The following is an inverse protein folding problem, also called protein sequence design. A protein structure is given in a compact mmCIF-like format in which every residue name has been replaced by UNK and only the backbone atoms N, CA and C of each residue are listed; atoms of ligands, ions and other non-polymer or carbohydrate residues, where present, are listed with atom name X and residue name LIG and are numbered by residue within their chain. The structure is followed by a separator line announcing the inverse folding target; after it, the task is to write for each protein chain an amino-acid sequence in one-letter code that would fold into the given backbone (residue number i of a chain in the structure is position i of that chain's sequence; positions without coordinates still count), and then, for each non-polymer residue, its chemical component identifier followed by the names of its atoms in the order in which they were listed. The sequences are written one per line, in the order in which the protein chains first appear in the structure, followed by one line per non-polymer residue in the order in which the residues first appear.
data_IF_436011429844
#
_entry.id   IF_436011429844
#
_cell.length_a   1.000
_cell.length_b   1.000
_cell.length_c   1.000
_cell.angle_alpha   90.00
_cell.angle_beta   90.00
_cell.angle_gamma   90.00
#
_symmetry.space_group_name_H-M   'P 1'
#
loop_
_entity.id
_entity.type
_entity.pdbx_description
1 polymer ?
#
# COMPACT_ATOMS: atom_id res chain seq x y z
N UNK A 1 -55.07 29.49 0.23
CA UNK A 1 -54.36 28.00 0.92
C UNK A 1 -55.10 26.53 0.69
N UNK A 2 -54.14 25.87 -0.05
CA UNK A 2 -54.21 24.42 0.28
C UNK A 2 -53.25 23.80 -0.16
N UNK A 3 -52.66 23.44 1.04
CA UNK A 3 -51.50 22.90 1.16
C UNK A 3 -51.59 21.41 0.86
N UNK A 4 -50.22 21.48 0.52
CA UNK A 4 -49.82 19.73 -0.56
C UNK A 4 -50.16 18.53 0.58
N UNK A 5 -50.27 17.40 0.34
CA UNK A 5 -50.12 16.25 0.94
C UNK A 5 -49.59 15.03 -0.44
N UNK A 6 -48.14 15.01 -0.35
CA UNK A 6 -47.53 14.31 -1.39
C UNK A 6 -46.87 13.47 -0.02
N UNK A 7 -47.39 12.19 0.21
CA UNK A 7 -46.93 11.57 1.85
C UNK A 7 -46.12 10.82 0.46
N UNK A 8 -44.55 11.21 0.77
CA UNK A 8 -43.83 10.14 0.04
C UNK A 8 -43.49 8.58 0.80
N UNK A 9 -43.53 8.05 0.22
CA UNK A 9 -43.12 6.51 0.21
C UNK A 9 -41.85 6.59 0.74
N UNK A 10 -41.51 6.77 1.81
CA UNK A 10 -40.10 6.13 1.93
C UNK A 10 -40.01 5.09 2.50
N UNK A 11 -38.98 4.71 1.49
CA UNK A 11 -38.53 3.40 1.67
C UNK A 11 -37.35 3.16 2.82
N UNK A 12 -38.04 2.10 3.99
CA UNK A 12 -37.51 2.14 5.21
C UNK A 12 -35.92 1.30 4.97
N UNK A 13 -34.94 2.02 5.18
CA UNK A 13 -33.84 1.07 4.88
C UNK A 13 -33.50 0.52 6.02
N UNK A 14 -33.85 0.36 7.28
CA UNK A 14 -33.65 -0.76 8.17
C UNK A 14 -34.59 -2.28 7.52
N UNK A 15 -35.85 -1.76 6.55
CA UNK A 15 -36.63 -3.07 5.85
C UNK A 15 -35.81 -3.99 5.07
N UNK A 16 -34.99 -3.11 4.08
CA UNK A 16 -33.74 -3.52 3.32
C UNK A 16 -33.17 -4.09 4.08
N UNK A 17 -32.02 -3.99 4.94
CA UNK A 17 -31.12 -4.29 5.37
C UNK A 17 -31.25 -5.82 6.42
N UNK A 18 -32.45 -5.59 6.87
CA UNK A 18 -33.19 -6.74 7.58
C UNK A 18 -33.61 -7.92 6.45
N UNK A 19 -33.86 -7.73 5.50
CA UNK A 19 -34.40 -8.58 4.27
C UNK A 19 -32.80 -9.05 3.78
N UNK A 20 -31.68 -8.47 3.55
CA UNK A 20 -30.22 -8.79 3.07
C UNK A 20 -29.37 -9.73 4.02
N UNK A 21 -29.58 -9.65 5.49
CA UNK A 21 -29.21 -10.58 6.64
C UNK A 21 -29.62 -11.59 6.82
N UNK A 22 -31.28 -11.69 6.29
CA UNK A 22 -31.65 -13.42 6.08
C UNK A 22 -31.87 -13.67 4.88
N UNK A 23 -31.63 -13.35 3.81
CA UNK A 23 -30.94 -14.12 2.93
C UNK A 23 -29.38 -14.59 2.64
N UNK A 24 -28.63 -13.65 3.18
CA UNK A 24 -27.16 -14.16 3.62
C UNK A 24 -26.61 -15.00 4.27
N UNK A 25 -27.83 -15.22 5.39
CA UNK A 25 -27.99 -16.77 6.28
C UNK A 25 -28.52 -17.52 6.16
N UNK A 26 -29.58 -17.58 4.93
CA UNK A 26 -29.98 -18.42 4.07
C UNK A 26 -28.82 -19.41 2.83
N UNK A 27 -27.91 -17.91 2.59
CA UNK A 27 -27.10 -18.86 1.61
C UNK A 27 -25.86 -19.30 2.34
N UNK A 28 -25.62 -19.11 3.29
CA UNK A 28 -24.54 -19.72 4.46
C UNK A 28 -25.14 -20.88 4.93
N UNK A 29 -26.36 -21.11 5.29
CA UNK A 29 -27.02 -22.40 5.38
C UNK A 29 -26.71 -23.25 4.35
N UNK A 30 -27.04 -23.10 3.43
CA UNK A 30 -27.28 -24.20 1.97
C UNK A 30 -25.90 -24.10 1.56
N UNK A 31 -25.27 -23.53 1.73
CA UNK A 31 -23.43 -24.11 1.40
C UNK A 31 -22.81 -24.44 2.30
N UNK A 32 -23.62 -24.59 3.86
CA UNK A 32 -23.15 -25.60 4.82
C UNK A 32 -23.80 -26.55 4.56
N UNK A 33 -24.57 -26.97 3.94
CA UNK A 33 -26.12 -28.24 3.57
C UNK A 33 -24.66 -28.85 2.33
N UNK A 34 -24.36 -27.75 1.18
CA UNK A 34 -23.66 -28.19 -0.03
C UNK A 34 -21.95 -29.45 0.64
N UNK A 35 -21.52 -28.70 1.55
CA UNK A 35 -20.22 -29.41 2.74
C UNK A 35 -20.69 -30.34 3.25
N UNK A 36 -21.83 -30.71 3.28
CA UNK A 36 -22.01 -32.02 4.25
C UNK A 36 -22.17 -33.06 3.26
N UNK A 37 -21.18 -34.09 3.15
CA UNK A 37 -20.99 -35.48 2.63
C UNK A 37 -22.26 -35.88 3.07
N UNK A 38 -23.00 -36.30 1.95
CA UNK A 38 -24.70 -36.96 2.63
C UNK A 38 -24.21 -38.86 2.30
N UNK A 39 -23.10 -39.13 1.57
CA UNK A 39 -23.12 -40.16 1.44
C UNK A 39 -22.20 -41.56 3.24
N UNK A 40 -23.56 -41.87 3.27
CA UNK A 40 -23.34 -43.21 4.28
C UNK A 40 -22.33 -43.80 3.98
N UNK A 41 -21.89 -44.08 4.85
CA UNK A 41 -20.33 -44.81 5.14
C UNK A 41 -20.66 -46.23 5.35
N UNK A 42 -22.05 -46.71 5.32
CA UNK A 42 -22.22 -48.28 5.01
C UNK A 42 -22.54 -48.79 3.60
N UNK A 43 -23.42 -47.59 3.05
CA UNK A 43 -23.60 -47.23 1.17
C UNK A 43 -22.13 -47.49 0.51
N UNK A 44 -20.93 -46.34 1.44
CA UNK A 44 -20.00 -46.16 0.38
C UNK A 44 -18.89 -47.77 0.53
N UNK A 45 -19.49 -48.43 1.70
CA UNK A 45 -18.29 -49.42 1.45
C UNK A 45 -19.22 -50.96 0.52
N UNK A 46 -20.58 -50.42 0.72
CA UNK A 46 -21.12 -51.67 0.02
C UNK A 46 -21.09 -51.71 -1.75
N UNK A 47 -20.32 -50.46 -2.11
CA UNK A 47 -20.32 -49.78 -3.52
C UNK A 47 -18.87 -50.26 -3.90
N UNK A 48 -18.30 -49.78 -2.58
CA UNK A 48 -16.48 -50.24 -2.56
C UNK A 48 -16.58 -52.04 -3.06
N UNK A 49 -17.36 -53.06 -2.38
CA UNK A 49 -17.22 -54.00 -2.17
C UNK A 49 -18.23 -54.98 -3.84
N UNK A 50 -19.12 -53.63 -4.16
CA UNK A 50 -19.65 -54.26 -5.20
C UNK A 50 -18.85 -53.62 -6.60
N UNK A 51 -17.46 -52.77 -6.93
CA UNK A 51 -16.65 -52.70 -7.76
C UNK A 51 -15.20 -53.02 -7.43
N UNK A 52 -14.82 -53.66 -6.11
CA UNK A 52 -13.92 -54.09 -5.79
C UNK A 52 -13.44 -55.58 -7.15
N UNK A 53 -14.42 -56.25 -7.04
CA UNK A 53 -14.22 -57.76 -8.38
C UNK A 53 -14.29 -57.09 -9.77
N UNK A 54 -14.69 -55.68 -10.06
CA UNK A 54 -14.54 -55.18 -11.42
C UNK A 54 -13.39 -54.22 -11.62
N UNK A 55 -12.76 -54.18 -10.26
CA UNK A 55 -10.93 -53.43 -10.14
C UNK A 55 -10.20 -54.21 -10.19
N UNK A 56 -10.08 -55.71 -9.48
CA UNK A 56 -9.36 -56.69 -8.97
C UNK A 56 -8.69 -57.48 -10.47
N UNK A 57 -7.85 -57.19 -11.25
CA UNK A 57 -7.12 -58.11 -11.93
C UNK A 57 -6.64 -58.96 -11.80
N UNK A 58 -7.17 -60.20 -11.65
CA UNK A 58 -6.34 -61.48 -11.39
C UNK A 58 -5.50 -61.74 -12.85
N UNK A 59 -4.12 -61.68 -12.68
CA UNK A 59 -3.23 -61.98 -13.75
C UNK A 59 -2.75 -63.73 -13.54
N UNK A 60 -3.48 -64.09 -14.27
CA UNK A 60 -3.20 -65.75 -14.23
C UNK A 60 -1.99 -65.71 -14.75
N UNK A 61 -0.83 -65.68 -14.00
CA UNK A 61 0.46 -65.99 -14.41
C UNK A 61 1.15 -67.09 -14.51
N UNK A 62 1.50 -66.91 -16.30
CA UNK A 62 2.61 -67.93 -16.64
C UNK A 62 4.05 -67.12 -16.87
N UNK A 63 4.82 -67.98 -16.13
CA UNK A 63 6.07 -67.16 -15.34
C UNK A 63 6.88 -66.88 -16.23
N UNK A 64 6.74 -66.61 -17.34
CA UNK A 64 7.93 -66.34 -18.53
C UNK A 64 8.03 -64.98 -19.88
N UNK A 65 6.85 -64.26 -19.45
CA UNK A 65 7.22 -63.49 -20.38
C UNK A 65 5.97 -61.77 -20.02
N UNK A 66 7.01 -61.19 -19.46
CA UNK A 66 6.98 -59.70 -19.10
C UNK A 66 6.43 -58.65 -19.99
N UNK A 67 6.63 -58.78 -21.15
CA UNK A 67 6.04 -58.34 -21.88
C UNK A 67 4.76 -58.44 -22.91
N UNK A 68 4.31 -59.91 -22.42
CA UNK A 68 3.05 -60.08 -22.56
C UNK A 68 2.17 -59.69 -21.69
N UNK A 69 2.46 -59.61 -20.51
CA UNK A 69 2.05 -58.68 -19.24
C UNK A 69 1.71 -57.30 -19.68
N UNK A 70 2.52 -56.88 -19.81
CA UNK A 70 2.35 -55.40 -20.67
C UNK A 70 1.68 -55.19 -21.46
N UNK A 71 1.76 -55.81 -22.43
CA UNK A 71 0.95 -55.65 -23.67
C UNK A 71 -0.64 -55.82 -23.42
N UNK A 72 -1.07 -57.07 -22.57
CA UNK A 72 -2.35 -57.49 -22.17
C UNK A 72 -3.02 -55.94 -21.17
N UNK A 73 -2.13 -55.71 -20.33
CA UNK A 73 -2.80 -54.31 -19.45
C UNK A 73 -3.08 -54.04 -20.62
N UNK A 74 -2.23 -53.27 -21.94
CA UNK A 74 -2.61 -52.39 -22.53
C UNK A 74 -3.60 -52.45 -23.50
N UNK A 75 -3.86 -53.64 -23.67
CA UNK A 75 -5.05 -54.25 -24.52
C UNK A 75 -6.48 -54.00 -23.96
N UNK A 76 -6.61 -54.35 -22.58
CA UNK A 76 -7.92 -54.02 -21.83
C UNK A 76 -8.59 -53.09 -22.20
N UNK A 77 -10.02 -53.47 -22.33
CA UNK A 77 -10.91 -52.14 -22.21
C UNK A 77 -10.96 -51.43 -21.23
N UNK A 78 -10.66 -51.86 -20.40
CA UNK A 78 -10.54 -51.14 -18.83
C UNK A 78 -10.29 -49.91 -18.76
N UNK A 79 -9.22 -49.67 -19.94
CA UNK A 79 -8.45 -48.16 -19.92
C UNK A 79 -8.80 -47.73 -20.95
N UNK A 80 -9.80 -48.28 -21.67
CA UNK A 80 -10.34 -47.83 -23.29
C UNK A 80 -12.00 -47.06 -22.79
N UNK A 81 -12.37 -47.75 -21.64
CA UNK A 81 -13.98 -47.90 -21.40
C UNK A 81 -14.14 -47.11 -20.45
N UNK A 82 -13.07 -46.74 -19.69
CA UNK A 82 -13.17 -45.14 -18.62
C UNK A 82 -12.56 -44.12 -19.20
N UNK A 83 -11.75 -43.67 -20.11
CA UNK A 83 -11.57 -42.50 -20.70
C UNK A 83 -12.33 -42.08 -21.81
N UNK A 84 -13.16 -42.78 -22.76
CA UNK A 84 -13.68 -42.06 -24.09
C UNK A 84 -15.06 -41.92 -24.63
N UNK A 85 -15.69 -43.55 -24.09
CA UNK A 85 -16.95 -43.65 -24.95
C UNK A 85 -17.79 -43.48 -23.88
N UNK A 86 -18.18 -44.43 -22.78
CA UNK A 86 -19.54 -44.78 -22.10
C UNK A 86 -19.69 -43.83 -21.09
N UNK A 87 -19.33 -42.86 -20.60
CA UNK A 87 -19.57 -41.99 -19.45
C UNK A 87 -19.18 -40.36 -20.17
N UNK A 88 -18.93 -40.57 -21.23
CA UNK A 88 -18.53 -38.88 -21.54
C UNK A 88 -19.54 -38.40 -22.20
N UNK A 89 -19.95 -39.20 -23.03
CA UNK A 89 -21.57 -39.37 -24.51
C UNK A 89 -22.34 -38.96 -23.71
N UNK A 90 -23.40 -39.21 -22.89
CA UNK A 90 -24.53 -39.15 -22.16
C UNK A 90 -24.21 -37.96 -21.23
N UNK A 91 -22.89 -37.43 -20.22
CA UNK A 91 -22.98 -36.32 -19.76
C UNK A 91 -22.51 -35.34 -20.65
N UNK A 92 -21.89 -35.18 -22.15
CA UNK A 92 -21.25 -34.15 -22.48
C UNK A 92 -22.69 -33.80 -23.29
N UNK A 93 -23.82 -34.55 -23.38
CA UNK A 93 -25.11 -34.43 -23.69
C UNK A 93 -25.82 -33.68 -23.02
N UNK A 94 -25.99 -33.83 -21.58
CA UNK A 94 -26.55 -33.26 -20.40
C UNK A 94 -25.51 -31.81 -19.94
N UNK A 95 -24.88 -31.59 -20.22
CA UNK A 95 -24.13 -30.34 -19.69
C UNK A 95 -24.07 -29.67 -21.37
N UNK A 96 -24.09 -30.19 -22.53
CA UNK A 96 -24.56 -28.94 -23.79
C UNK A 96 -26.05 -28.60 -23.68
N UNK A 97 -27.18 -29.44 -23.01
CA UNK A 97 -28.34 -28.67 -22.48
C UNK A 97 -28.35 -27.80 -21.33
N UNK A 98 -27.65 -27.96 -20.38
CA UNK A 98 -27.75 -27.54 -19.11
C UNK A 98 -26.75 -25.84 -19.91
N UNK A 99 -26.01 -26.12 -20.81
CA UNK A 99 -25.06 -24.66 -21.45
C UNK A 99 -26.38 -24.34 -22.18
N UNK A 100 -26.91 -24.38 -23.06
CA UNK A 100 -28.18 -24.14 -23.96
C UNK A 100 -29.17 -23.27 -22.98
N UNK A 101 -29.22 -24.22 -21.62
CA UNK A 101 -30.67 -23.42 -21.19
C UNK A 101 -30.14 -22.18 -20.24
N UNK A 102 -29.00 -22.51 -19.63
CA UNK A 102 -28.02 -21.13 -19.55
C UNK A 102 -27.87 -20.10 -20.10
N UNK A 103 -28.02 -20.68 -21.36
CA UNK A 103 -27.68 -19.40 -22.62
C UNK A 103 -28.92 -18.72 -23.11
N UNK A 104 -29.98 -19.56 -22.98
CA UNK A 104 -31.10 -18.73 -23.29
C UNK A 104 -31.89 -18.12 -21.97
N UNK A 105 -31.53 -18.14 -21.11
CA UNK A 105 -31.70 -18.11 -19.55
C UNK A 105 -30.70 -16.25 -19.60
N UNK A 106 -29.30 -16.36 -19.57
CA UNK A 106 -28.65 -15.47 -19.86
C UNK A 106 -29.59 -14.08 -20.89
N UNK A 107 -29.75 -15.02 -22.21
CA UNK A 107 -30.42 -13.90 -23.46
C UNK A 107 -31.56 -12.94 -23.05
N UNK A 108 -32.38 -13.82 -22.22
CA UNK A 108 -33.79 -13.34 -21.91
C UNK A 108 -33.23 -12.37 -20.78
N UNK A 109 -32.01 -12.77 -19.48
CA UNK A 109 -31.65 -11.52 -18.77
C UNK A 109 -31.68 -10.19 -19.14
N UNK A 110 -30.63 -10.71 -20.40
CA UNK A 110 -29.82 -9.16 -21.19
C UNK A 110 -31.37 -8.79 -21.98
N UNK A 111 -32.59 -9.41 -22.42
CA UNK A 111 -33.07 -8.94 -23.44
C UNK A 111 -34.25 -7.95 -22.08
N UNK A 112 -34.43 -8.72 -21.31
CA UNK A 112 -35.32 -7.41 -19.74
C UNK A 112 -34.51 -6.57 -19.48
N UNK A 113 -33.05 -6.47 -18.94
CA UNK A 113 -32.07 -5.85 -18.78
C UNK A 113 -32.34 -4.20 -19.80
N UNK A 114 -32.15 -4.66 -21.12
CA UNK A 114 -32.15 -3.72 -21.82
C UNK A 114 -33.46 -2.81 -22.48
N UNK A 115 -34.59 -3.72 -21.94
CA UNK A 115 -35.86 -3.16 -21.57
C UNK A 115 -36.31 -2.48 -20.63
N UNK A 116 -35.66 -2.56 -19.37
CA UNK A 116 -35.81 -2.10 -18.24
C UNK A 116 -34.76 -0.56 -19.03
N UNK A 117 -33.89 -0.84 -18.78
CA UNK A 117 -32.63 0.22 -19.62
C UNK A 117 -33.17 1.40 -20.29
N UNK A 118 -34.06 0.52 -21.10
CA UNK A 118 -34.64 1.94 -21.98
C UNK A 118 -35.92 2.55 -21.73
N UNK A 119 -36.56 2.21 -20.54
CA UNK A 119 -37.75 2.09 -19.74
C UNK A 119 -36.62 3.60 -19.05
N UNK A 120 -36.13 3.25 -18.04
CA UNK A 120 -35.37 3.99 -17.19
C UNK A 120 -34.35 5.23 -17.48
N UNK A 121 -34.05 4.99 -19.12
CA UNK A 121 -33.28 6.17 -19.21
C UNK A 121 -33.85 7.85 -19.73
N UNK A 122 -34.99 7.35 -20.35
CA UNK A 122 -36.08 8.96 -20.33
C UNK A 122 -35.91 9.09 -18.70
N UNK A 123 -36.28 8.70 -18.01
CA UNK A 123 -36.75 8.94 -16.69
C UNK A 123 -35.11 9.75 -15.45
N UNK A 124 -34.27 9.25 -16.03
CA UNK A 124 -32.51 9.64 -15.90
C UNK A 124 -32.33 10.92 -16.04
N UNK A 125 -32.81 10.73 -17.29
CA UNK A 125 -32.57 12.22 -18.43
C UNK A 125 -33.64 13.15 -18.27
N UNK A 126 -34.63 13.04 -17.72
CA UNK A 126 -35.29 13.88 -16.98
C UNK A 126 -35.47 14.69 -15.93
N UNK A 127 -34.88 13.62 -14.68
CA UNK A 127 -34.04 13.81 -13.38
C UNK A 127 -32.99 14.79 -13.27
N UNK A 128 -31.88 14.23 -14.44
CA UNK A 128 -30.78 15.44 -14.46
C UNK A 128 -31.10 16.70 -15.46
N UNK A 129 -32.22 16.46 -16.08
CA UNK A 129 -32.65 17.93 -16.83
C UNK A 129 -33.24 18.94 -15.25
N UNK A 130 -34.35 18.48 -14.44
CA UNK A 130 -34.40 18.50 -13.50
C UNK A 130 -33.71 19.47 -12.31
N UNK A 131 -32.74 18.46 -12.40
CA UNK A 131 -31.78 19.05 -11.76
C UNK A 131 -30.93 20.15 -11.88
N UNK A 132 -30.48 20.32 -13.18
CA UNK A 132 -29.65 21.19 -13.72
C UNK A 132 -30.46 22.67 -13.83
N UNK A 133 -31.58 22.31 -14.00
CA UNK A 133 -33.10 23.47 -13.85
C UNK A 133 -32.95 24.00 -12.42
N UNK A 134 -33.04 23.07 -11.31
CA UNK A 134 -32.84 23.35 -10.29
C UNK A 134 -31.44 23.91 -9.84
N UNK A 135 -30.40 23.64 -10.21
CA UNK A 135 -29.16 24.03 -9.65
C UNK A 135 -29.12 25.87 -10.15
N UNK A 136 -29.48 25.92 -11.72
CA UNK A 136 -28.95 26.96 -12.09
C UNK A 136 -30.12 28.25 -11.21
N UNK A 137 -31.79 27.61 -10.99
CA UNK A 137 -32.30 28.38 -10.24
C UNK A 137 -31.62 29.25 -8.81
N UNK A 138 -31.18 27.91 -8.31
CA UNK A 138 -30.78 28.36 -6.75
C UNK A 138 -29.58 29.13 -6.89
N UNK A 139 -28.73 29.05 -8.41
CA UNK A 139 -27.32 30.06 -8.50
C UNK A 139 -27.88 31.30 -8.74
N UNK A 140 -29.19 31.55 -9.22
CA UNK A 140 -29.72 33.08 -9.66
C UNK A 140 -30.05 33.28 -8.11
N UNK A 141 -30.95 32.49 -7.72
CA UNK A 141 -31.39 33.08 -6.06
C UNK A 141 -29.66 33.34 -5.60
N UNK A 142 -29.02 32.61 -5.24
CA UNK A 142 -27.82 32.78 -4.27
C UNK A 142 -26.54 33.80 -5.03
N UNK A 143 -26.64 34.13 -6.11
CA UNK A 143 -26.20 35.37 -7.14
C UNK A 143 -27.15 36.37 -6.49
N UNK A 144 -28.54 36.43 -6.85
CA UNK A 144 -29.37 38.09 -6.52
C UNK A 144 -29.28 38.04 -5.04
N UNK A 145 -29.17 37.29 -4.11
CA UNK A 145 -29.28 37.22 -2.97
C UNK A 145 -27.53 37.71 -2.44
N UNK A 146 -26.86 37.73 -3.24
CA UNK A 146 -25.42 38.14 -2.87
C UNK A 146 -24.26 37.57 -2.01
N UNK A 147 -24.95 35.98 -1.85
CA UNK A 147 -24.40 35.21 -1.09
C UNK A 147 -23.49 34.69 -1.84
N UNK A 148 -23.34 34.81 -3.08
CA UNK A 148 -22.22 33.96 -3.99
C UNK A 148 -21.14 35.26 -3.57
N UNK A 149 -21.39 36.68 -3.84
CA UNK A 149 -20.62 37.42 -3.56
C UNK A 149 -19.95 37.75 -2.72
N UNK A 150 -20.56 37.58 -1.08
CA UNK A 150 -20.37 37.11 -0.44
C UNK A 150 -19.16 36.21 0.20
N UNK A 151 -19.38 34.99 -0.06
CA UNK A 151 -18.63 33.83 -0.04
C UNK A 151 -17.74 34.10 -0.84
N UNK A 152 -17.71 34.83 -2.15
CA UNK A 152 -16.21 35.12 -3.05
C UNK A 152 -15.29 35.99 -1.99
N UNK A 153 -15.96 37.39 -2.02
CA UNK A 153 -15.31 38.40 -0.94
C UNK A 153 -14.85 37.98 -0.05
N UNK A 154 -15.37 36.60 1.05
CA UNK A 154 -14.81 36.18 2.13
C UNK A 154 -12.91 35.64 1.75
N UNK A 155 -13.21 34.43 0.88
CA UNK A 155 -11.95 33.56 0.15
C UNK A 155 -10.99 35.30 0.15
N UNK A 156 -11.62 35.72 -0.53
CA UNK A 156 -10.93 36.83 -1.06
C UNK A 156 -10.03 37.53 -0.17
N UNK A 157 -10.91 38.33 0.81
CA UNK A 157 -10.11 38.61 2.06
C UNK A 157 -9.09 37.34 3.04
N UNK A 158 -9.85 35.98 2.87
CA UNK A 158 -9.21 35.15 3.44
C UNK A 158 -7.99 34.92 2.76
N UNK A 159 -7.66 35.02 1.84
CA UNK A 159 -5.92 35.16 0.72
C UNK A 159 -5.54 36.11 0.57
N UNK A 160 -6.32 37.31 1.59
CA UNK A 160 -5.34 38.93 1.55
C UNK A 160 -5.03 38.68 3.03
N UNK A 161 -5.27 38.30 4.03
CA UNK A 161 -4.96 38.03 5.16
C UNK A 161 -4.14 36.82 5.39
N UNK A 162 -3.80 36.36 4.93
CA UNK A 162 -2.25 35.25 4.54
C UNK A 162 -1.54 36.15 3.98
N UNK A 163 -1.59 36.61 3.23
CA UNK A 163 -0.15 37.68 2.61
C UNK A 163 0.28 38.45 3.22
N UNK A 164 -1.07 39.37 4.39
CA UNK A 164 -0.86 40.13 5.47
C UNK A 164 -0.03 39.42 6.27
N UNK A 165 -0.04 38.58 7.11
CA UNK A 165 0.65 37.82 7.59
C UNK A 165 2.11 37.11 7.51
N UNK A 166 2.08 36.57 5.66
CA UNK A 166 3.40 36.46 5.83
C UNK A 166 4.19 37.47 5.24
N UNK A 167 3.78 39.04 5.02
CA UNK A 167 4.56 40.09 4.92
C UNK A 167 4.62 40.62 6.19
N UNK A 168 4.04 40.29 7.29
CA UNK A 168 4.50 40.73 8.75
C UNK A 168 5.43 40.04 9.29
N UNK A 169 5.10 38.37 8.77
CA UNK A 169 6.54 37.57 9.81
C UNK A 169 7.71 37.61 9.04
N UNK A 170 7.72 38.49 7.49
CA UNK A 170 8.88 38.89 6.88
C UNK A 170 9.23 40.01 7.19
N UNK A 171 8.44 41.34 7.83
CA UNK A 171 8.85 41.61 8.26
C UNK A 171 9.20 42.23 9.56
N UNK A 172 8.54 41.17 10.46
CA UNK A 172 9.39 41.13 11.86
C UNK A 172 10.73 40.43 11.30
N UNK A 173 10.94 39.39 10.96
CA UNK A 173 12.39 39.09 10.71
C UNK A 173 13.27 40.08 9.69
N UNK A 174 12.81 40.63 9.08
CA UNK A 174 13.87 41.59 8.52
C UNK A 174 13.98 42.57 9.33
N UNK A 175 13.55 42.87 10.23
CA UNK A 175 13.45 44.13 11.30
C UNK A 175 14.17 42.98 13.03
N UNK A 176 14.23 42.20 12.82
CA UNK A 176 15.21 41.67 13.66
C UNK A 176 16.65 42.16 13.71
N UNK A 177 17.65 42.43 14.30
CA UNK A 177 18.63 42.47 14.34
C UNK A 177 19.42 41.82 15.18
N UNK A 178 18.74 40.65 15.62
CA UNK A 178 19.42 39.28 16.80
C UNK A 178 20.62 38.51 15.18
N UNK A 179 20.12 38.29 14.71
CA UNK A 179 21.04 38.22 13.28
C UNK A 179 22.50 38.89 13.40
N UNK A 180 22.03 40.09 13.22
CA UNK A 180 23.76 40.84 12.97
C UNK A 180 24.28 41.02 14.80
N UNK A 181 23.15 41.00 15.24
CA UNK A 181 24.14 40.81 17.01
C UNK A 181 25.16 39.31 17.29
N UNK A 182 24.52 38.50 16.88
CA UNK A 182 25.20 36.90 16.94
C UNK A 182 26.27 36.90 16.00
N UNK A 183 26.29 37.67 14.89
CA UNK A 183 27.54 37.95 13.65
C UNK A 183 28.61 38.64 14.72
N UNK A 184 28.19 39.99 15.20
CA UNK A 184 28.95 40.94 15.99
C UNK A 184 29.59 40.29 17.15
N UNK A 185 29.38 39.22 18.17
CA UNK A 185 29.32 38.76 19.14
C UNK A 185 30.27 37.37 18.42
N UNK A 186 29.96 36.77 17.02
CA UNK A 186 30.77 35.78 17.12
C UNK A 186 32.41 36.59 16.73
N UNK A 187 32.19 37.59 15.88
CA UNK A 187 33.30 38.32 15.46
C UNK A 187 34.23 39.05 16.27
N UNK A 188 33.70 38.85 17.84
CA UNK A 188 34.24 39.52 18.99
C UNK A 188 35.18 38.52 19.65
N UNK A 189 33.93 36.77 19.71
CA UNK A 189 34.99 36.17 20.11
C UNK A 189 36.28 35.31 18.95
N UNK A 190 35.95 35.72 17.65
CA UNK A 190 36.84 35.11 17.10
C UNK A 190 38.05 36.18 17.35
N UNK A 191 38.17 37.18 17.49
CA UNK A 191 39.11 38.51 17.71
C UNK A 191 40.17 38.19 19.30
N UNK A 192 39.12 37.48 20.05
CA UNK A 192 39.53 37.50 21.15
C UNK A 192 40.08 36.28 21.36
N UNK A 193 39.74 35.02 20.37
CA UNK A 193 40.97 33.68 20.45
C UNK A 193 42.12 34.16 19.28
N UNK A 194 42.34 35.09 18.10
CA UNK A 194 43.21 35.60 17.61
C UNK A 194 44.20 36.24 18.90
N UNK A 195 43.97 36.93 19.87
CA UNK A 195 44.65 37.94 20.82
C UNK A 195 45.11 36.74 21.30
N UNK A 196 44.74 35.74 21.85
CA UNK A 196 44.76 34.62 22.21
C UNK A 196 46.18 33.16 21.49
N UNK A 197 45.50 33.23 20.98
CA UNK A 197 46.67 32.30 19.85
C UNK A 197 48.47 33.60 19.63
N UNK A 198 48.14 34.48 19.05
CA UNK A 198 49.24 35.06 19.25
C UNK A 198 50.08 35.33 20.81
N UNK A 199 49.60 35.08 22.07
CA UNK A 199 49.60 35.09 23.21
C UNK A 199 50.45 34.20 23.41
N UNK A 200 49.96 32.68 22.96
CA UNK A 200 50.31 31.28 22.51
C UNK A 200 51.61 31.12 21.78
N UNK A 201 51.69 31.32 20.44
CA UNK A 201 52.95 31.89 19.91
C UNK A 201 54.00 32.43 20.49
N UNK A 202 53.58 34.12 21.12
CA UNK A 202 55.10 34.23 21.50
C UNK A 202 55.16 33.54 23.01
N UNK A 203 55.02 32.65 23.44
CA UNK A 203 55.26 31.85 24.74
C UNK A 203 56.11 30.95 23.97
N UNK A 204 54.99 29.74 22.82
CA UNK A 204 56.19 28.52 22.13
C UNK A 204 57.34 29.20 21.26
N UNK A 205 57.44 30.24 21.01
CA UNK A 205 58.07 31.02 20.52
C UNK A 205 59.64 31.74 21.50
N UNK A 206 59.36 32.21 22.75
CA UNK A 206 60.27 32.48 23.51
C UNK A 206 60.84 31.09 24.26
N UNK A 207 60.26 29.65 24.75
CA UNK A 207 59.57 29.17 25.08
C UNK A 207 61.84 28.32 23.88
N UNK A 208 60.92 28.02 22.85
CA UNK A 208 62.03 27.83 21.61
C UNK A 208 63.13 28.75 21.73
N UNK A 209 63.47 29.57 21.84
CA UNK A 209 64.69 30.79 21.80
C UNK A 209 64.99 29.94 23.28
N UNK A 210 64.77 30.06 24.75
CA UNK A 210 65.26 29.88 25.45
C UNK A 210 66.12 28.02 25.58
N UNK A 211 65.18 27.43 24.79
CA UNK A 211 66.19 25.74 24.75
C UNK A 211 67.20 25.38 23.86
N UNK A 212 66.95 26.48 22.83
CA UNK A 212 68.05 26.70 21.76
C UNK A 212 69.23 27.49 22.60
N UNK A 213 68.84 28.24 23.62
CA UNK A 213 70.61 29.18 23.35
C UNK A 213 70.69 27.88 24.40
N UNK A 214 69.70 27.12 25.71
CA UNK A 214 70.38 26.38 26.40
C UNK A 214 70.85 25.05 26.14
N UNK A 215 70.44 24.53 24.23
CA UNK A 215 71.28 23.82 23.40
C UNK A 215 72.95 24.50 23.55
N UNK A 216 73.03 25.47 23.45
CA UNK A 216 73.99 26.17 22.52
C UNK A 216 75.08 26.04 23.69
N UNK A 217 74.40 26.41 25.02
CA UNK A 217 75.24 26.68 26.09
C UNK A 217 75.75 25.07 26.59
N UNK A 218 75.27 24.35 26.80
CA UNK A 218 75.43 23.03 27.02
C UNK A 218 76.63 22.42 26.08
N UNK A 219 75.99 22.89 24.55
CA UNK A 219 77.53 22.49 23.62
C UNK A 219 78.52 23.21 23.83
N UNK A 220 78.55 24.00 24.57
CA UNK A 220 79.60 25.23 24.38
C UNK A 220 80.64 24.94 25.90
N UNK A 221 79.46 24.30 26.95
CA UNK A 221 80.13 23.82 28.07
C UNK A 221 80.55 22.39 27.95
N UNK A 222 80.25 21.53 27.48
CA UNK A 222 80.50 20.53 26.79
C UNK A 222 82.03 20.49 26.48
N UNK A 223 82.32 21.22 25.20
CA UNK A 223 83.38 21.76 24.27
C UNK A 223 84.48 21.84 25.45
N UNK A 224 84.19 22.95 26.20
CA UNK A 224 85.16 23.81 27.58
C UNK A 224 85.74 22.26 28.56
N UNK A 225 84.60 21.37 28.94
CA UNK A 225 84.89 20.03 29.34
C UNK A 225 85.65 19.03 29.01
N UNK A 226 85.84 19.11 27.83
CA UNK A 226 86.59 18.43 26.49
C UNK A 226 88.05 19.07 26.59
N UNK A 227 88.06 20.64 26.75
CA UNK A 227 89.39 20.38 26.38
C UNK A 227 90.32 21.13 28.06
N UNK A 228 90.01 20.46 28.84
CA UNK A 228 90.97 20.68 30.21
C UNK A 228 92.15 20.16 29.95
N UNK A 229 93.17 20.36 29.34
CA UNK A 229 94.81 19.99 29.62
C UNK A 229 94.89 19.19 31.15
N UNK A 230 95.72 17.85 30.78
CA UNK A 230 96.48 17.47 31.94
C UNK A 230 97.21 18.38 32.52
N UNK A 231 97.40 19.10 33.59
CA UNK A 231 98.10 20.02 34.11
C UNK A 231 98.70 19.38 34.87
N UNK A 232 99.92 18.70 34.66
CA UNK A 232 100.96 18.73 35.51
C UNK A 232 101.38 17.41 36.94
N UNK A 233 102.00 16.30 36.05
CA UNK A 233 102.68 16.15 37.94
C UNK A 233 103.81 15.40 37.78
N UNK A 234 104.69 16.15 38.64
CA UNK A 234 106.60 15.84 38.08
C UNK A 234 107.24 17.27 38.17
N UNK A 235 108.30 17.77 38.95
CA UNK A 235 108.57 17.50 40.20
C UNK A 235 109.86 18.28 40.55
N UNK A 236 110.21 18.47 41.34
CA UNK A 236 110.93 18.86 42.76
C UNK A 236 110.92 20.09 43.20
#
# INVERSE_FOLDING_TARGET
EEESENEENYIDLNVLKAQTYRSSTNDTAKQEEILQSTTDAAEWNLEVERVLPQLKVTVRTDNKVWKNRFACVHQRPVSNGLSSATLCEPLSGYLDKLHHEISRTLEKINSREKYINSQLEHLVQEYRSAQALLSERLFKILYSSGLIKKKIYFKVTEALEKVKQETEEKGSSMTDGAPLVKIKQALTKLRQETIQMDIQIGVMEHTLLQSKLKEKSNMTRDMHATVIPEATVGAY
#
